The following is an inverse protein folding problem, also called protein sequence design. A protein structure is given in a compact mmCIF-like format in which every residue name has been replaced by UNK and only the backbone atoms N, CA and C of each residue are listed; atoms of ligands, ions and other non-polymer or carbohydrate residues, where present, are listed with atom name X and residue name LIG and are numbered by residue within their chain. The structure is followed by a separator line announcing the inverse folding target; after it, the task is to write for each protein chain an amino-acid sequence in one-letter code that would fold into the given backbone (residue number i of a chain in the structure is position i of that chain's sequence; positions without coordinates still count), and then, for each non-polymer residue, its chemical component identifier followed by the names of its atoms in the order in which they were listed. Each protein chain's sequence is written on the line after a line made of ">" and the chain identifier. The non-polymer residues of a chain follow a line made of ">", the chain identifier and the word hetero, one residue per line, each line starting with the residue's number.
data_IF_607573653654
#
_entry.id   IF_607573653654
#
_cell.length_a   1.000
_cell.length_b   1.000
_cell.length_c   1.000
_cell.angle_alpha   90.00
_cell.angle_beta   90.00
_cell.angle_gamma   90.00
#
_symmetry.space_group_name_H-M   'P 1'
#
loop_
_entity.id
_entity.type
_entity.pdbx_description
1 polymer ?
#
# COMPACT_ATOMS: atom_id res chain seq x y z
N UNK A 1 6.74 4.30 -30.05
CA UNK A 1 5.24 5.16 -29.68
C UNK A 1 5.74 6.25 -28.57
N UNK A 2 5.95 7.77 -28.68
CA UNK A 2 6.49 8.66 -27.94
C UNK A 2 5.87 8.65 -26.95
N UNK A 3 6.81 8.33 -25.76
CA UNK A 3 6.56 8.61 -24.71
C UNK A 3 6.08 10.33 -24.76
N UNK A 4 4.64 10.30 -24.75
CA UNK A 4 4.35 11.19 -24.32
C UNK A 4 4.65 11.60 -22.68
N UNK A 5 5.45 12.86 -22.21
CA UNK A 5 5.96 12.88 -21.14
C UNK A 5 5.21 12.89 -20.10
N UNK A 6 5.47 12.17 -18.80
CA UNK A 6 4.67 12.07 -17.90
C UNK A 6 4.01 13.49 -17.43
N UNK A 7 2.69 13.92 -17.54
CA UNK A 7 2.85 15.19 -17.31
C UNK A 7 2.53 15.39 -15.70
N UNK A 8 3.21 14.80 -14.92
CA UNK A 8 3.02 14.96 -13.25
C UNK A 8 3.51 16.29 -12.61
N UNK A 9 4.13 17.60 -13.91
CA UNK A 9 3.98 18.62 -13.10
C UNK A 9 2.88 19.38 -13.68
N UNK A 10 1.79 19.69 -12.94
CA UNK A 10 0.96 20.69 -13.23
C UNK A 10 1.18 22.08 -13.54
N UNK A 11 0.79 22.97 -14.21
CA UNK A 11 0.62 23.97 -14.31
C UNK A 11 1.41 25.36 -13.27
N UNK A 12 0.37 24.75 -12.38
CA UNK A 12 0.69 25.54 -11.06
C UNK A 12 1.63 25.14 -10.37
N UNK A 13 2.23 24.04 -10.19
CA UNK A 13 2.73 23.14 -9.26
C UNK A 13 4.87 23.42 -10.73
N UNK A 14 4.86 24.09 -11.52
CA UNK A 14 5.51 23.88 -12.61
C UNK A 14 6.19 25.65 -12.16
N UNK A 15 4.88 26.41 -12.38
CA UNK A 15 5.13 28.12 -12.02
C UNK A 15 5.29 28.27 -10.69
N UNK A 16 5.56 27.90 -9.45
CA UNK A 16 5.72 27.68 -8.30
C UNK A 16 7.00 27.29 -8.39
N UNK A 17 7.61 26.15 -8.62
CA UNK A 17 9.05 25.68 -8.76
C UNK A 17 9.97 26.94 -9.53
N UNK A 18 9.85 27.30 -11.08
CA UNK A 18 9.90 28.12 -11.46
C UNK A 18 10.44 29.76 -11.14
N UNK A 19 9.37 29.89 -9.71
CA UNK A 19 9.65 31.15 -9.39
C UNK A 19 10.47 31.16 -8.25
N UNK A 20 10.26 29.74 -7.25
CA UNK A 20 10.95 29.48 -5.73
C UNK A 20 12.38 29.16 -6.01
N UNK A 21 12.34 28.23 -6.67
CA UNK A 21 14.05 27.34 -6.40
C UNK A 21 14.61 28.02 -6.89
N UNK A 22 15.44 28.90 -8.06
CA UNK A 22 16.17 29.59 -8.30
C UNK A 22 16.57 30.69 -7.42
N UNK A 23 15.67 31.46 -6.52
CA UNK A 23 15.90 32.58 -5.89
C UNK A 23 16.27 32.54 -4.37
N UNK A 24 15.26 31.71 -4.59
CA UNK A 24 15.06 30.98 -2.17
C UNK A 24 15.42 30.10 -1.71
N UNK A 25 15.49 28.84 -2.65
CA UNK A 25 15.56 27.34 -1.80
C UNK A 25 17.04 26.90 -2.52
N UNK A 26 17.04 27.06 -3.85
CA UNK A 26 17.89 26.17 -4.40
C UNK A 26 17.67 24.97 -4.98
N UNK A 27 17.77 24.53 -5.80
CA UNK A 27 17.57 23.32 -6.57
C UNK A 27 17.76 21.74 -5.87
N UNK A 28 19.00 21.80 -5.05
CA UNK A 28 19.80 20.48 -4.25
C UNK A 28 18.75 20.57 -2.97
N UNK A 29 18.16 21.84 -2.26
CA UNK A 29 17.43 21.65 -1.62
C UNK A 29 16.37 20.96 -1.85
N UNK A 30 15.70 21.04 -2.79
CA UNK A 30 14.05 20.91 -3.15
C UNK A 30 14.61 19.09 -3.33
N UNK A 31 15.68 18.62 -4.50
CA UNK A 31 16.01 17.44 -4.17
C UNK A 31 16.25 16.40 -3.50
N UNK A 32 16.61 17.24 -1.93
CA UNK A 32 16.63 16.79 -0.55
C UNK A 32 15.37 16.87 -0.26
N UNK A 33 14.74 17.66 0.21
CA UNK A 33 13.26 17.52 0.30
C UNK A 33 12.71 16.18 -0.31
N UNK A 34 12.21 16.14 -1.61
CA UNK A 34 11.80 15.10 -2.39
C UNK A 34 12.05 13.85 -2.28
N UNK A 35 13.90 13.53 -1.72
CA UNK A 35 13.89 12.46 -1.11
C UNK A 35 14.39 12.28 0.26
N UNK A 36 13.52 13.19 0.96
CA UNK A 36 13.37 13.09 2.51
C UNK A 36 11.51 12.31 2.43
N UNK A 37 10.95 13.17 1.69
CA UNK A 37 9.42 12.83 1.31
C UNK A 37 9.39 11.26 0.98
N UNK A 38 10.19 10.74 0.24
CA UNK A 38 10.14 9.29 -0.61
C UNK A 38 10.61 8.36 0.56
N UNK A 39 11.82 8.76 1.36
CA UNK A 39 11.85 8.20 2.55
C UNK A 39 11.01 7.62 3.50
N UNK A 40 10.48 8.69 3.79
CA UNK A 40 8.81 8.81 5.03
C UNK A 40 8.19 7.78 4.27
N UNK A 41 7.77 8.46 3.27
CA UNK A 41 6.56 8.15 2.30
C UNK A 41 6.94 6.53 2.37
N UNK A 42 7.50 5.62 2.41
CA UNK A 42 8.20 4.25 2.17
C UNK A 42 8.34 3.47 3.79
N UNK A 43 8.84 4.31 4.74
CA UNK A 43 8.34 3.98 6.14
C UNK A 43 7.21 4.11 6.51
N UNK A 44 6.52 4.29 6.52
CA UNK A 44 4.53 4.96 6.12
C UNK A 44 4.00 3.96 5.96
N UNK A 45 4.35 3.33 4.76
CA UNK A 45 3.46 2.55 4.17
C UNK A 45 4.38 1.06 4.46
N UNK A 46 5.24 0.55 4.77
CA UNK A 46 5.94 -0.54 5.39
C UNK A 46 5.26 -0.73 6.76
N UNK A 47 5.29 0.20 7.90
CA UNK A 47 4.86 0.32 8.79
C UNK A 47 3.56 -0.55 9.30
N UNK A 48 2.38 0.65 7.85
CA UNK A 48 1.10 0.42 7.74
C UNK A 48 1.19 -1.62 7.34
N UNK A 49 1.76 -2.00 6.19
CA UNK A 49 1.37 -3.21 5.49
C UNK A 49 1.84 -4.13 6.90
N UNK A 50 3.20 -3.91 7.23
CA UNK A 50 3.26 -5.20 8.55
C UNK A 50 2.40 -4.72 9.86
N UNK A 51 2.40 -3.62 10.57
CA UNK A 51 1.19 -3.75 11.43
C UNK A 51 -0.04 -4.21 10.95
N UNK A 52 -1.07 -4.01 10.17
CA UNK A 52 -1.83 -4.63 9.57
C UNK A 52 -1.72 -6.53 9.54
N UNK A 53 -0.79 -6.57 8.95
CA UNK A 53 -0.24 -7.93 8.71
C UNK A 53 -0.14 -8.77 10.18
N UNK A 54 0.23 -7.45 11.20
CA UNK A 54 0.68 -8.53 11.95
C UNK A 54 -0.52 -8.65 13.28
N UNK A 55 -1.40 -7.69 13.21
CA UNK A 55 -2.13 -7.04 14.46
C UNK A 55 -3.56 -6.73 13.68
N UNK A 56 -3.95 -6.85 12.52
CA UNK A 56 -5.01 -6.75 11.74
C UNK A 56 -5.71 -5.17 12.03
N UNK A 57 -7.33 -5.25 12.45
CA UNK A 57 -7.89 -4.26 12.63
C UNK A 57 -7.36 -3.74 14.16
N UNK A 58 -6.27 -3.77 14.98
CA UNK A 58 -5.98 -3.81 16.17
C UNK A 58 -4.71 -3.12 15.92
N UNK A 59 -4.50 -2.83 14.68
CA UNK A 59 -2.89 -2.27 14.08
C UNK A 59 -2.66 -0.30 14.64
N UNK A 60 -4.15 -0.17 14.74
CA UNK A 60 -3.82 1.69 15.03
C UNK A 60 -3.74 1.50 16.62
N UNK A 61 -3.68 0.87 17.51
CA UNK A 61 -3.50 0.81 18.91
C UNK A 61 -2.35 0.52 19.01
N UNK A 62 -1.43 0.34 17.87
CA UNK A 62 0.37 0.51 18.74
C UNK A 62 0.50 1.89 17.69
N UNK A 63 -0.20 2.43 17.07
CA UNK A 63 0.16 3.94 16.81
C UNK A 63 0.18 5.19 17.69
N UNK A 64 0.65 5.44 18.75
CA UNK A 64 0.37 6.62 19.39
C UNK A 64 0.16 7.96 18.78
N UNK A 65 -0.80 8.02 17.83
CA UNK A 65 -1.50 8.86 17.15
C UNK A 65 -2.49 9.65 17.83
N UNK A 66 -3.85 9.60 18.76
CA UNK A 66 -4.71 10.08 19.37
C UNK A 66 -4.42 11.35 20.19
N UNK A 67 -3.39 12.49 20.10
CA UNK A 67 -3.53 13.27 20.10
C UNK A 67 -3.66 14.67 19.35
N UNK A 68 -3.01 13.96 17.45
CA UNK A 68 -3.05 15.33 17.41
C UNK A 68 -4.25 15.11 15.71
N UNK A 69 -5.02 13.65 15.56
CA UNK A 69 -5.99 13.46 14.49
C UNK A 69 -7.33 14.03 14.97
N UNK A 70 -7.49 14.27 16.63
CA UNK A 70 -8.48 14.37 17.24
C UNK A 70 -8.76 16.04 16.83
N UNK A 71 -7.59 16.63 16.92
CA UNK A 71 -7.81 18.42 16.92
C UNK A 71 -7.69 19.05 15.58
N UNK A 72 -6.92 18.04 14.57
CA UNK A 72 -6.61 18.39 13.41
C UNK A 72 -7.84 17.92 12.34
N UNK A 73 -8.38 16.91 12.52
CA UNK A 73 -9.46 16.27 11.73
C UNK A 73 -10.84 17.07 12.24
N UNK A 74 -11.29 17.42 13.42
CA UNK A 74 -11.67 18.23 13.33
C UNK A 74 -12.18 20.05 12.88
N UNK A 75 -10.54 20.58 13.13
CA UNK A 75 -10.31 21.75 12.13
C UNK A 75 -10.73 21.81 10.40
N UNK A 76 -9.94 20.59 10.08
CA UNK A 76 -10.18 20.26 8.51
C UNK A 76 -10.82 19.47 7.97
N UNK A 77 -11.76 19.50 8.41
CA UNK A 77 -13.46 18.76 7.85
C UNK A 77 -13.71 19.41 6.57
N UNK A 78 -13.13 20.94 5.99
CA UNK A 78 -13.24 20.99 4.61
C UNK A 78 -12.42 20.53 3.65
N UNK A 79 -11.07 20.31 3.97
CA UNK A 79 -10.03 19.63 3.43
C UNK A 79 -9.82 17.92 3.59
N UNK A 80 -11.01 17.66 2.62
CA UNK A 80 -10.79 16.07 2.50
C UNK A 80 -9.35 15.61 1.59
N UNK A 81 -8.60 15.12 2.34
CA UNK A 81 -7.34 14.69 1.72
C UNK A 81 -7.19 13.33 2.29
N UNK A 82 -6.81 12.40 0.89
CA UNK A 82 -6.80 11.02 1.13
C UNK A 82 -5.81 10.55 2.76
N UNK A 83 -5.14 10.87 3.05
CA UNK A 83 -4.40 10.75 4.36
C UNK A 83 -5.63 11.07 5.66
N UNK A 84 -6.72 11.72 5.59
CA UNK A 84 -6.90 12.31 7.02
C UNK A 84 -7.56 11.09 8.04
N UNK A 85 -7.81 10.13 7.48
CA UNK A 85 -7.84 9.03 8.11
C UNK A 85 -6.70 7.96 8.10
N UNK A 86 -5.49 8.40 7.75
CA UNK A 86 -4.36 7.63 8.08
C UNK A 86 -3.17 8.18 9.13
N UNK A 87 -3.48 7.51 10.74
CA UNK A 87 -2.88 7.84 11.52
C UNK A 87 -1.36 8.00 11.65
N UNK A 88 -0.64 7.13 10.26
CA UNK A 88 0.59 7.49 10.02
C UNK A 88 0.96 8.72 9.13
N UNK A 89 -0.10 9.58 9.12
CA UNK A 89 0.50 10.81 7.63
C UNK A 89 0.43 11.95 9.40
N UNK A 90 0.04 11.53 10.37
CA UNK A 90 0.22 12.77 11.66
C UNK A 90 1.53 12.40 12.46
N UNK A 91 2.42 11.33 11.72
CA UNK A 91 3.59 11.24 12.76
C UNK A 91 4.59 12.00 12.27
N UNK A 92 5.55 12.02 13.13
CA UNK A 92 6.77 12.48 12.72
C UNK A 92 7.72 11.41 12.49
N UNK A 93 9.42 11.86 11.49
CA UNK A 93 9.63 10.82 11.11
C UNK A 93 10.77 10.03 12.69
N UNK A 94 10.57 11.03 13.71
CA UNK A 94 11.30 10.13 14.79
C UNK A 94 9.98 9.10 15.39
N UNK A 95 9.04 9.61 15.26
CA UNK A 95 7.46 8.10 15.71
C UNK A 95 7.90 7.21 15.24
N UNK A 96 7.91 7.51 13.82
CA UNK A 96 8.24 6.13 12.57
C UNK A 96 9.36 5.35 12.82
N UNK A 97 10.45 6.03 13.19
CA UNK A 97 11.99 4.99 13.95
C UNK A 97 11.51 4.71 14.94
N UNK A 98 10.90 5.16 16.40
CA UNK A 98 10.71 4.40 17.57
C UNK A 98 10.08 3.10 17.20
N UNK A 99 8.84 3.18 16.07
CA UNK A 99 7.73 2.22 15.97
C UNK A 99 8.38 1.32 15.56
N UNK A 100 9.11 0.91 14.25
CA UNK A 100 10.58 0.25 13.79
C UNK A 100 11.32 -0.36 15.05
N UNK A 101 11.72 0.24 15.51
CA UNK A 101 12.55 -0.24 16.95
C UNK A 101 12.18 -0.97 17.90
N UNK A 102 11.10 -0.28 18.19
CA UNK A 102 10.22 -1.50 19.01
C UNK A 102 9.31 -2.49 18.55
N UNK A 103 9.63 -2.59 17.22
CA UNK A 103 8.78 -3.74 16.57
C UNK A 103 9.81 -4.43 15.33
N UNK A 104 10.77 -4.66 15.87
CA UNK A 104 11.85 -4.42 14.95
C UNK A 104 11.95 -6.20 14.18
N UNK A 105 11.53 -6.84 14.95
CA UNK A 105 11.08 -8.60 13.87
C UNK A 105 10.69 -8.28 13.64
N UNK A 106 9.39 -7.42 13.02
CA UNK A 106 8.50 -7.56 11.78
C UNK A 106 9.09 -6.50 10.92
N UNK A 107 10.52 -5.62 10.92
CA UNK A 107 11.00 -5.05 9.17
C UNK A 107 12.30 -5.69 9.54
N UNK A 108 13.26 -6.23 9.84
CA UNK A 108 13.88 -6.77 10.13
C UNK A 108 14.46 -7.49 8.61
N UNK A 109 13.80 -8.16 7.86
CA UNK A 109 13.47 -8.39 6.30
C UNK A 109 13.43 -7.79 5.13
N UNK A 110 12.82 -6.20 5.69
CA UNK A 110 12.70 -5.31 4.97
C UNK A 110 13.59 -4.00 4.96
N UNK A 111 14.40 -4.20 6.04
CA UNK A 111 15.61 -2.85 6.39
C UNK A 111 16.93 -3.38 6.20
N UNK A 112 17.53 -2.71 6.54
CA UNK A 112 19.17 -3.40 6.57
C UNK A 112 19.44 -3.64 7.94
N UNK A 113 20.61 -4.37 8.64
CA UNK A 113 21.02 -4.59 9.29
C UNK A 113 20.64 -3.77 10.57
N UNK A 114 20.46 -3.94 11.95
CA UNK A 114 19.80 -3.48 12.89
C UNK A 114 21.26 -2.10 13.63
N UNK A 115 22.27 -2.60 13.05
CA UNK A 115 23.41 -1.59 13.65
C UNK A 115 23.22 -0.71 12.84
N UNK A 116 23.84 -1.03 11.51
CA UNK A 116 23.63 -0.21 10.14
C UNK A 116 22.56 0.62 10.56
N UNK A 117 21.08 0.09 10.64
CA UNK A 117 20.01 0.99 10.53
C UNK A 117 20.24 2.04 11.91
N UNK A 118 20.72 1.55 13.17
CA UNK A 118 20.63 2.69 14.34
C UNK A 118 21.90 3.77 13.63
N UNK A 119 22.98 3.13 13.25
CA UNK A 119 24.21 4.21 12.95
C UNK A 119 23.53 5.22 11.67
N UNK A 120 22.34 4.85 11.24
CA UNK A 120 22.27 5.54 10.01
C UNK A 120 21.04 6.57 10.87
N UNK A 121 20.01 6.35 11.36
CA UNK A 121 19.00 7.00 12.37
C UNK A 121 19.84 8.11 12.92
N UNK A 122 20.72 8.27 13.15
CA UNK A 122 21.17 9.80 13.73
C UNK A 122 21.53 10.48 12.57
N UNK A 123 21.85 9.97 11.84
CA UNK A 123 22.30 10.93 10.46
C UNK A 123 21.26 11.44 9.66
N UNK A 124 20.49 10.52 10.01
CA UNK A 124 18.87 10.92 8.66
C UNK A 124 18.17 11.94 9.47
N UNK A 125 18.15 11.66 10.76
CA UNK A 125 17.52 12.84 11.94
C UNK A 125 18.50 14.59 11.92
N UNK A 126 19.72 14.67 11.90
CA UNK A 126 20.06 15.65 11.50
C UNK A 126 19.54 15.85 10.19
N UNK A 127 19.86 15.65 9.40
CA UNK A 127 19.33 16.26 7.52
C UNK A 127 18.12 16.52 7.95
N UNK A 128 16.94 15.55 8.37
CA UNK A 128 15.76 15.99 8.75
C UNK A 128 15.79 17.55 9.11
N UNK A 129 16.15 17.54 10.21
CA UNK A 129 16.22 18.72 11.43
C UNK A 129 16.64 20.17 10.50
N UNK A 130 17.76 19.95 9.49
CA UNK A 130 18.17 20.93 8.99
C UNK A 130 16.69 21.54 7.35
N UNK A 131 16.16 19.95 7.27
CA UNK A 131 14.98 20.12 6.09
C UNK A 131 14.15 21.24 7.02
N UNK A 132 13.35 20.64 8.07
CA UNK A 132 12.12 20.86 8.74
C UNK A 132 12.54 22.91 9.16
N UNK A 133 14.05 23.16 9.53
CA UNK A 133 14.31 24.18 9.48
C UNK A 133 14.79 25.16 8.35
N UNK A 134 13.99 25.07 7.17
CA UNK A 134 14.74 25.38 5.96
C UNK A 134 16.18 25.64 6.27
N UNK A 135 16.47 25.26 6.84
CA UNK A 135 18.49 25.73 6.89
C UNK A 135 18.97 25.07 5.28
N UNK A 136 20.26 25.81 4.75
CA UNK A 136 20.87 25.60 3.99
C UNK A 136 21.43 23.82 4.32
N UNK A 137 21.12 23.32 3.06
CA UNK A 137 21.66 21.44 3.48
C UNK A 137 23.05 21.27 3.14
N UNK A 138 23.92 20.47 3.87
CA UNK A 138 25.34 20.36 3.41
C UNK A 138 25.33 19.51 2.55
N UNK A 139 27.09 19.90 1.87
CA UNK A 139 27.24 19.40 0.64
C UNK A 139 27.01 17.67 0.88
N UNK A 140 27.05 16.91 1.50
CA UNK A 140 27.06 15.85 1.47
C UNK A 140 25.30 14.96 2.32
N UNK A 141 24.47 15.89 2.19
CA UNK A 141 23.07 15.45 2.59
C UNK A 141 22.06 14.61 1.82
N UNK A 142 22.45 14.90 0.06
CA UNK A 142 21.74 14.33 -0.73
C UNK A 142 21.71 13.23 -0.85
N UNK A 143 24.05 12.87 -0.94
CA UNK A 143 24.50 11.75 -1.25
C UNK A 143 24.33 10.85 -0.11
N UNK A 144 24.05 11.17 1.03
CA UNK A 144 23.68 10.41 2.76
C UNK A 144 22.65 9.90 2.33
N UNK A 145 21.40 10.62 2.17
CA UNK A 145 19.56 9.93 1.75
C UNK A 145 20.15 9.15 0.56
N UNK A 146 20.24 9.40 -0.27
CA UNK A 146 20.54 8.47 -1.50
C UNK A 146 21.10 7.23 -1.42
N UNK A 147 22.20 7.15 -0.22
CA UNK A 147 22.96 6.04 -0.02
C UNK A 147 21.93 5.16 0.80
N UNK A 148 21.14 5.76 1.54
CA UNK A 148 20.31 5.44 2.43
C UNK A 148 19.40 4.32 1.79
N UNK A 149 18.94 5.10 0.87
CA UNK A 149 17.66 4.61 -0.11
C UNK A 149 18.55 3.23 -0.70
N UNK A 150 19.85 3.26 -1.49
CA UNK A 150 20.40 2.51 -1.69
C UNK A 150 20.53 1.36 -0.95
N UNK A 151 20.93 1.29 0.36
CA UNK A 151 21.12 0.19 1.08
C UNK A 151 20.24 -0.56 1.47
N UNK A 152 18.32 0.31 1.09
CA UNK A 152 17.37 0.00 1.22
C UNK A 152 16.71 -1.20 0.23
N UNK A 153 17.29 -1.28 -0.92
CA UNK A 153 16.64 -1.38 -2.16
C UNK A 153 16.34 -3.10 -2.30
N UNK A 154 17.01 -3.68 -1.65
CA UNK A 154 17.19 -4.71 -1.03
C UNK A 154 15.53 -5.39 -0.62
N UNK A 155 15.87 -4.84 0.99
CA UNK A 155 14.67 -4.89 1.85
C UNK A 155 13.34 -4.56 1.40
N UNK A 156 12.94 -3.10 0.83
CA UNK A 156 12.06 -2.81 -0.11
C UNK A 156 11.96 -4.15 -0.91
N UNK A 157 12.74 -4.43 -1.81
CA UNK A 157 11.97 -5.78 -2.93
C UNK A 157 11.44 -6.86 -2.34
N UNK A 158 11.85 -7.35 -1.00
CA UNK A 158 11.66 -8.20 -0.26
C UNK A 158 10.35 -8.15 0.33
N UNK A 159 10.07 -6.98 0.97
CA UNK A 159 8.88 -6.60 1.06
C UNK A 159 7.43 -6.87 0.35
N UNK A 160 8.30 -5.82 -0.86
CA UNK A 160 7.30 -5.42 -2.12
C UNK A 160 6.96 -7.24 -2.69
N UNK A 161 7.50 -7.86 -3.08
CA UNK A 161 7.64 -9.17 -3.63
C UNK A 161 7.26 -10.19 -2.87
N UNK A 162 7.18 -10.25 -1.16
CA UNK A 162 6.30 -11.06 -0.75
C UNK A 162 4.82 -10.68 -0.79
N UNK A 163 4.76 -9.21 -0.35
CA UNK A 163 3.41 -9.12 -0.90
C UNK A 163 2.45 -9.61 -2.00
N UNK A 164 3.34 -9.53 -2.99
CA UNK A 164 2.53 -10.29 -4.36
C UNK A 164 2.91 -11.61 -4.77
N UNK A 165 4.07 -12.34 -3.91
CA UNK A 165 4.33 -13.89 -3.83
C UNK A 165 2.61 -14.05 -3.06
N UNK A 166 1.69 -14.68 -3.89
CA UNK A 166 0.74 -15.42 -3.54
C UNK A 166 0.57 -16.90 -4.02
N UNK A 167 -0.32 -17.85 -3.43
CA UNK A 167 -0.69 -18.77 -3.39
C UNK A 167 -2.46 -19.26 -2.84
N UNK A 168 -2.66 -19.91 -3.97
CA UNK A 168 -3.95 -20.67 -3.44
C UNK A 168 -3.77 -21.70 -2.60
N UNK A 169 -4.43 -21.42 -0.84
CA UNK A 169 -4.25 -22.38 0.12
C UNK A 169 -5.01 -23.55 -0.52
N UNK A 170 -4.19 -24.82 -0.53
CA UNK A 170 -4.55 -26.15 -0.92
C UNK A 170 -6.39 -26.69 0.14
N UNK A 171 -6.84 -27.35 -0.84
CA UNK A 171 -8.51 -27.33 -0.01
C UNK A 171 -8.39 -28.47 0.93
N UNK A 172 -7.52 -29.30 0.95
CA UNK A 172 -7.38 -30.72 1.78
C UNK A 172 -6.24 -30.17 2.84
N UNK A 173 -5.87 -28.80 3.04
CA UNK A 173 -4.70 -28.09 3.55
C UNK A 173 -5.72 -27.75 4.37
N UNK A 174 -6.58 -27.57 4.67
CA UNK A 174 -7.03 -26.37 5.38
C UNK A 174 -8.48 -26.12 5.76
N UNK A 175 -9.28 -25.76 7.05
CA UNK A 175 -10.08 -25.78 7.90
C UNK A 175 -10.89 -24.68 8.39
N UNK A 176 -10.03 -23.43 8.24
CA UNK A 176 -10.45 -22.69 8.28
C UNK A 176 -11.86 -21.57 7.87
N UNK A 177 -12.49 -20.77 8.73
CA UNK A 177 -13.68 -20.12 8.11
C UNK A 177 -13.56 -19.28 6.59
N UNK A 178 -12.32 -18.84 6.20
CA UNK A 178 -12.48 -18.41 5.03
C UNK A 178 -11.91 -19.10 3.67
N UNK A 179 -10.96 -20.22 3.57
CA UNK A 179 -11.21 -21.38 3.02
C UNK A 179 -12.66 -22.20 2.94
N UNK A 180 -13.17 -22.61 4.15
CA UNK A 180 -14.59 -23.15 3.97
C UNK A 180 -15.64 -22.63 3.34
N UNK A 181 -15.76 -20.86 3.74
CA UNK A 181 -16.60 -20.37 2.76
C UNK A 181 -16.69 -20.03 1.56
N UNK A 182 -15.38 -19.83 1.05
CA UNK A 182 -14.69 -19.27 -0.33
C UNK A 182 -14.28 -20.41 -0.93
N UNK A 183 -13.56 -21.18 -0.48
CA UNK A 183 -12.68 -22.13 -1.63
C UNK A 183 -13.43 -23.40 -1.77
N UNK A 184 -14.26 -23.52 -0.65
CA UNK A 184 -15.12 -25.09 -0.31
C UNK A 184 -16.62 -24.92 -0.40
N UNK A 185 -16.43 -23.73 -1.15
CA UNK A 185 -18.06 -22.70 -1.12
C UNK A 185 -18.90 -23.36 -0.09
N UNK A 186 -18.79 -23.53 1.12
CA UNK A 186 -19.91 -24.34 2.00
C UNK A 186 -20.67 -22.65 2.73
N UNK A 187 -20.24 -21.40 2.21
CA UNK A 187 -21.17 -20.23 2.75
C UNK A 187 -22.11 -19.90 1.58
N UNK A 188 -23.55 -19.66 2.52
CA UNK A 188 -24.50 -19.38 1.69
C UNK A 188 -24.67 -18.80 0.22
N UNK A 189 -23.55 -17.87 0.43
CA UNK A 189 -23.70 -16.98 -0.68
C UNK A 189 -22.06 -17.11 -1.76
N UNK A 190 -21.64 -18.26 -1.55
CA UNK A 190 -20.70 -18.78 -2.67
C UNK A 190 -21.49 -18.98 -3.66
N UNK A 191 -22.59 -19.09 -3.89
CA UNK A 191 -23.57 -19.14 -5.55
C UNK A 191 -22.60 -17.95 -6.12
N UNK A 192 -22.38 -16.64 -5.33
CA UNK A 192 -22.17 -15.34 -6.00
C UNK A 192 -21.01 -15.91 -6.96
N UNK A 193 -20.03 -16.65 -6.69
CA UNK A 193 -18.63 -17.24 -7.51
C UNK A 193 -19.49 -17.30 -9.10
N UNK A 194 -20.41 -18.43 -9.22
CA UNK A 194 -20.83 -18.92 -10.64
C UNK A 194 -21.72 -17.61 -11.03
N UNK A 195 -22.32 -16.62 -10.41
CA UNK A 195 -22.93 -15.85 -10.74
C UNK A 195 -22.19 -14.94 -11.43
N UNK A 196 -20.98 -14.50 -10.43
CA UNK A 196 -20.07 -13.40 -11.30
C UNK A 196 -19.21 -13.98 -12.89
N UNK A 197 -18.87 -15.63 -12.39
CA UNK A 197 -18.68 -15.85 -13.83
C UNK A 197 -19.32 -16.06 -14.99
N UNK A 198 -20.98 -16.30 -14.74
CA UNK A 198 -21.98 -16.58 -15.81
C UNK A 198 -22.33 -15.45 -16.11
N UNK A 199 -22.93 -14.29 -15.22
CA UNK A 199 -23.13 -12.75 -15.72
C UNK A 199 -22.57 -11.65 -15.56
N UNK A 200 -21.14 -11.51 -15.32
CA UNK A 200 -20.08 -10.88 -15.34
C UNK A 200 -19.12 -11.36 -16.07
N UNK A 201 -18.86 -12.22 -16.68
CA UNK A 201 -17.76 -12.52 -17.08
C UNK A 201 -16.18 -12.22 -16.56
N UNK A 202 -16.70 -12.21 -14.97
CA UNK A 202 -15.36 -11.95 -14.15
C UNK A 202 -14.68 -13.73 -13.58
N UNK A 203 -13.63 -13.18 -13.57
CA UNK A 203 -12.71 -14.44 -12.83
C UNK A 203 -12.16 -13.83 -11.47
N UNK A 204 -12.00 -14.81 -10.75
CA UNK A 204 -12.36 -14.64 -9.17
C UNK A 204 -10.94 -15.19 -8.52
N UNK A 205 -10.27 -14.81 -7.93
CA UNK A 205 -9.25 -15.36 -7.35
C UNK A 205 -9.39 -15.20 -5.26
N UNK A 206 -9.05 -16.53 -4.86
CA UNK A 206 -8.52 -16.45 -3.05
C UNK A 206 -7.33 -16.99 -2.78
N UNK A 207 -6.19 -16.28 -2.68
CA UNK A 207 -5.13 -16.17 -2.85
C UNK A 207 -4.86 -15.87 -1.25
N UNK A 208 -2.96 -16.12 -0.73
CA UNK A 208 -2.91 -15.90 0.86
C UNK A 208 -1.20 -15.18 0.01
N UNK A 209 -1.09 -14.32 1.05
CA UNK A 209 0.79 -13.58 1.21
C UNK A 209 0.97 -14.22 2.43
N UNK A 210 2.39 -14.24 2.46
CA UNK A 210 3.15 -14.63 3.41
C UNK A 210 4.16 -12.87 4.06
N UNK A 211 4.25 -12.46 4.94
CA UNK A 211 5.26 -11.57 5.05
C UNK A 211 6.67 -12.40 5.21
N UNK A 212 7.61 -11.26 4.98
CA UNK A 212 9.14 -12.01 4.94
C UNK A 212 9.66 -12.48 6.41
N UNK A 213 8.81 -11.76 7.93
CA UNK A 213 9.29 -12.41 8.91
C UNK A 213 8.40 -13.20 9.20
N UNK A 214 7.59 -13.59 8.82
CA UNK A 214 7.20 -15.28 9.21
C UNK A 214 7.66 -16.06 8.81
N UNK A 215 8.76 -17.49 9.74
CA UNK A 215 9.04 -18.02 9.18
C UNK A 215 8.64 -19.02 8.37
N UNK A 216 7.88 -19.56 8.60
CA UNK A 216 6.70 -20.98 8.05
C UNK A 216 5.36 -20.17 7.84
N UNK A 217 4.35 -20.48 6.97
CA UNK A 217 3.06 -20.99 6.78
C UNK A 217 2.42 -21.59 8.12
N UNK A 218 1.53 -20.97 8.93
CA UNK A 218 0.90 -21.71 9.94
C UNK A 218 0.13 -22.78 9.51
N UNK A 219 -0.47 -23.81 10.13
CA UNK A 219 -1.37 -24.83 9.59
C UNK A 219 -3.00 -24.64 9.45
N UNK A 220 -3.25 -23.70 10.39
CA UNK A 220 -4.66 -22.56 10.19
C UNK A 220 -4.66 -21.27 10.01
N UNK A 221 -5.17 -20.82 9.34
CA UNK A 221 -5.28 -19.65 8.41
C UNK A 221 -6.27 -18.76 9.62
N UNK A 222 -6.94 -18.94 10.39
CA UNK A 222 -7.70 -18.09 11.58
C UNK A 222 -7.10 -17.61 12.24
N UNK A 223 -7.04 -16.15 12.48
CA UNK A 223 -6.01 -15.67 13.72
C UNK A 223 -4.75 -15.60 13.29
N UNK A 224 -3.98 -15.99 12.23
CA UNK A 224 -2.46 -16.13 11.63
C UNK A 224 -1.64 -14.46 11.34
N UNK A 225 -1.36 -13.97 12.30
CA UNK A 225 -0.65 -13.02 12.13
C UNK A 225 0.74 -13.18 10.95
N UNK A 226 0.89 -12.34 10.13
CA UNK A 226 1.61 -12.62 8.70
C UNK A 226 1.35 -12.97 7.90
N UNK A 227 -0.17 -13.66 8.23
CA UNK A 227 -0.74 -13.91 6.31
C UNK A 227 -1.69 -12.43 6.04
N UNK A 228 -2.04 -12.43 4.57
CA UNK A 228 -2.57 -11.94 4.21
C UNK A 228 -3.59 -12.42 3.10
N UNK A 229 -4.95 -12.28 3.01
CA UNK A 229 -5.66 -12.62 2.60
C UNK A 229 -6.05 -11.61 0.70
N UNK A 230 -6.19 -11.86 -0.13
CA UNK A 230 -6.14 -11.70 -1.42
C UNK A 230 -7.36 -12.25 -1.81
N UNK A 231 -8.18 -11.37 -2.58
CA UNK A 231 -9.82 -11.28 -2.81
C UNK A 231 -9.78 -10.50 -4.22
N UNK A 232 -9.53 -11.24 -5.17
CA UNK A 232 -9.30 -10.57 -6.74
C UNK A 232 -10.89 -11.01 -7.49
N UNK A 233 -11.27 -9.10 -8.05
CA UNK A 233 -12.13 -9.73 -9.59
C UNK A 233 -11.20 -9.01 -10.69
N UNK A 234 -11.43 -9.96 -11.75
CA UNK A 234 -10.93 -10.07 -13.24
C UNK A 234 -12.26 -9.33 -14.29
N UNK A 235 -12.27 -8.51 -14.48
CA UNK A 235 -13.54 -8.45 -14.99
C UNK A 235 -13.26 -8.37 -16.81
N UNK A 236 -13.93 -9.77 -17.59
CA UNK A 236 -13.26 -9.58 -19.36
C UNK A 236 -14.10 -8.01 -19.71
N UNK A 237 -15.53 -8.06 -19.58
CA UNK A 237 -16.00 -6.54 -20.72
C UNK A 237 -16.51 -5.55 -19.90
N UNK A 238 -16.39 -5.16 -17.96
CA UNK A 238 -16.44 -4.45 -17.45
C UNK A 238 -15.53 -3.70 -17.00
N UNK A 239 -15.47 -2.39 -16.70
CA UNK A 239 -14.81 -1.81 -16.41
C UNK A 239 -15.65 -1.28 -14.50
N UNK A 240 -14.79 -0.97 -13.40
CA UNK A 240 -14.70 -0.83 -12.64
C UNK A 240 -13.97 0.82 -11.99
N UNK A 241 -15.21 1.81 -11.50
CA UNK A 241 -14.91 3.15 -10.88
C UNK A 241 -14.75 3.37 -9.90
N UNK A 242 -13.43 4.01 -9.65
CA UNK A 242 -12.72 3.83 -8.25
C UNK A 242 -13.45 4.28 -7.10
N UNK A 243 -14.07 5.98 -7.94
CA UNK A 243 -15.01 6.81 -6.60
C UNK A 243 -16.17 6.06 -6.28
N UNK A 244 -16.55 5.04 -7.28
CA UNK A 244 -18.05 4.37 -6.97
C UNK A 244 -17.81 3.15 -6.08
N UNK A 245 -17.03 2.31 -6.74
CA UNK A 245 -16.33 1.12 -5.13
C UNK A 245 -16.16 1.90 -3.80
N UNK A 246 -15.76 2.71 -4.04
CA UNK A 246 -15.17 3.00 -2.74
C UNK A 246 -16.47 3.69 -1.95
N UNK A 247 -17.27 4.23 -2.58
CA UNK A 247 -18.04 4.88 -1.95
C UNK A 247 -19.43 3.73 -1.47
N UNK A 248 -19.96 2.30 -2.52
CA UNK A 248 -20.71 1.40 -1.77
C UNK A 248 -19.55 0.79 -0.85
N UNK A 249 -18.46 0.83 -0.69
CA UNK A 249 -17.92 0.14 0.26
C UNK A 249 -17.63 0.92 1.37
N UNK A 250 -18.60 1.64 1.90
CA UNK A 250 -18.55 2.86 2.69
C UNK A 250 -18.96 2.52 4.11
N UNK A 251 -19.15 1.06 4.30
CA UNK A 251 -19.56 0.47 5.76
C UNK A 251 -18.38 0.45 6.69
N UNK A 252 -17.93 1.43 7.62
CA UNK A 252 -17.14 1.23 8.89
C UNK A 252 -16.66 -0.14 9.38
N UNK A 253 -17.49 -0.94 9.46
CA UNK A 253 -16.81 -2.46 9.65
C UNK A 253 -15.85 -3.22 8.77
N UNK A 254 -16.43 -2.58 7.45
CA UNK A 254 -15.76 -3.52 6.30
C UNK A 254 -14.05 -2.50 6.16
N UNK A 255 -14.65 -1.30 5.98
CA UNK A 255 -13.11 0.06 5.83
C UNK A 255 -11.99 -0.19 7.23
N UNK A 256 -12.57 -0.83 8.38
CA UNK A 256 -11.69 -0.86 9.28
C UNK A 256 -10.96 -2.09 9.03
N UNK A 257 -11.66 -3.31 8.49
CA UNK A 257 -11.09 -4.45 7.78
C UNK A 257 -9.51 -4.58 6.84
N UNK A 258 -10.18 -3.27 5.92
CA UNK A 258 -10.00 -3.34 4.31
C UNK A 258 -8.17 -3.24 5.06
N UNK A 259 -7.17 -4.04 4.42
CA UNK A 259 -5.71 -3.46 4.46
C UNK A 259 -5.73 -2.86 2.93
N UNK A 260 -5.45 -2.99 1.89
CA UNK A 260 -5.57 -2.26 0.49
C UNK A 260 -6.75 -2.64 -0.02
N UNK A 261 -7.51 -1.78 -1.31
CA UNK A 261 -7.95 -1.52 -1.99
C UNK A 261 -7.40 -1.70 -3.22
N UNK A 262 -6.64 -2.15 -4.67
CA UNK A 262 -5.82 -2.27 -5.25
C UNK A 262 -7.01 -2.29 -6.62
N UNK A 263 -6.41 -1.49 -7.71
CA UNK A 263 -6.60 -1.18 -8.81
C UNK A 263 -5.92 -1.17 -9.76
N UNK A 264 -5.81 -2.14 -10.75
CA UNK A 264 -4.12 -2.68 -11.15
C UNK A 264 -4.96 -1.83 -12.63
N UNK A 265 -6.05 -2.34 -12.77
CA UNK A 265 -6.07 -1.29 -14.23
C UNK A 265 -7.89 -1.22 -14.21
N UNK A 266 -8.35 -1.09 -15.47
CA UNK A 266 -9.81 -0.42 -14.82
C UNK A 266 -10.65 -2.01 -14.68
N UNK A 267 -10.26 -3.02 -15.19
CA UNK A 267 -11.13 -4.31 -15.51
C UNK A 267 -10.64 -5.58 -14.29
N UNK A 268 -9.77 -4.81 -13.36
CA UNK A 268 -9.73 -5.90 -12.30
C UNK A 268 -9.63 -4.95 -11.00
N UNK A 269 -10.02 -5.69 -10.23
CA UNK A 269 -9.71 -4.72 -8.62
C UNK A 269 -9.45 -6.09 -7.69
N UNK A 270 -8.97 -6.06 -6.26
CA UNK A 270 -8.38 -6.52 -5.58
C UNK A 270 -8.68 -5.95 -4.16
N UNK A 271 -9.07 -6.63 -2.84
CA UNK A 271 -9.51 -6.35 -2.02
C UNK A 271 -8.34 -7.23 -1.16
N UNK A 272 -7.64 -6.56 -0.32
CA UNK A 272 -6.47 -7.42 1.03
C UNK A 272 -7.04 -7.17 2.20
N UNK A 273 -7.31 -8.57 3.69
CA UNK A 273 -7.83 -8.60 4.45
C UNK A 273 -6.62 -9.18 5.11
N UNK A 274 -6.27 -8.90 6.29
CA UNK A 274 -5.77 -9.55 7.67
C UNK A 274 -5.50 -10.51 7.87
N UNK A 275 -4.83 -11.58 7.81
CA UNK A 275 -5.43 -13.10 8.53
C UNK A 275 -5.60 -12.96 10.00
N UNK A 276 -4.68 -12.10 10.85
CA UNK A 276 -4.40 -11.68 12.12
C UNK A 276 -5.84 -11.72 12.47
N UNK A 277 -6.72 -11.01 11.86
CA UNK A 277 -8.35 -11.00 12.14
C UNK A 277 -8.91 -12.23 12.01
N UNK A 278 -10.79 -11.75 12.68
CA UNK A 278 -11.55 -13.23 12.90
C UNK A 278 -11.84 -13.83 11.81
N UNK A 279 -11.39 -14.84 11.19
CA UNK A 279 -11.84 -15.27 9.96
C UNK A 279 -13.54 -15.08 9.89
N UNK A 280 -14.66 -14.89 11.02
CA UNK A 280 -16.08 -14.79 10.27
C UNK A 280 -16.28 -13.45 10.00
N UNK A 281 -15.62 -12.66 10.32
CA UNK A 281 -15.46 -11.13 9.62
C UNK A 281 -14.88 -10.57 8.60
N UNK A 282 -13.68 -11.50 8.15
CA UNK A 282 -13.32 -11.94 7.06
C UNK A 282 -13.98 -12.30 5.68
N UNK A 283 -15.04 -13.29 6.14
CA UNK A 283 -15.67 -14.42 5.49
C UNK A 283 -16.78 -13.11 5.13
N UNK A 284 -17.12 -12.40 5.83
CA UNK A 284 -18.25 -10.92 5.48
C UNK A 284 -18.02 -9.61 4.95
N UNK A 285 -16.85 -9.54 4.82
CA UNK A 285 -16.09 -8.58 4.50
C UNK A 285 -15.51 -9.14 2.94
N UNK A 286 -14.83 -10.38 2.53
CA UNK A 286 -15.35 -10.83 1.28
C UNK A 286 -16.79 -10.99 0.41
N UNK A 287 -17.42 -10.98 1.07
CA UNK A 287 -18.79 -11.02 0.82
C UNK A 287 -19.64 -9.86 0.35
N UNK A 288 -19.19 -8.96 0.99
CA UNK A 288 -19.45 -7.51 0.88
C UNK A 288 -18.48 -6.77 -0.26
N UNK A 289 -17.22 -6.95 -0.36
CA UNK A 289 -16.51 -6.73 -1.40
C UNK A 289 -17.15 -7.19 -2.95
N UNK A 290 -17.51 -8.64 -2.73
CA UNK A 290 -18.06 -9.16 -3.98
C UNK A 290 -19.15 -8.31 -4.40
N UNK A 291 -20.31 -8.10 -3.19
CA UNK A 291 -21.67 -7.58 -3.60
C UNK A 291 -21.01 -6.28 -4.10
N UNK A 292 -20.59 -5.12 -3.73
CA UNK A 292 -19.95 -4.07 -3.93
C UNK A 292 -19.25 -4.19 -5.18
N UNK A 293 -18.43 -4.88 -5.48
CA UNK A 293 -17.69 -4.77 -7.14
C UNK A 293 -18.43 -5.26 -8.13
N UNK A 294 -19.22 -6.49 -7.87
CA UNK A 294 -20.43 -6.60 -9.17
C UNK A 294 -21.35 -5.33 -9.08
N UNK A 295 -22.05 -4.71 -7.97
CA UNK A 295 -22.73 -3.20 -8.15
C UNK A 295 -22.15 -1.89 -8.89
N UNK A 296 -20.69 -2.00 -8.75
CA UNK A 296 -20.03 -0.94 -9.29
C UNK A 296 -19.40 -0.91 -10.68
N UNK A 297 -19.39 -2.45 -10.95
CA UNK A 297 -19.09 -2.51 -12.33
C UNK A 297 -19.96 -2.13 -13.44
N UNK A 298 -19.47 -1.58 -14.52
CA UNK A 298 -20.37 -0.92 -15.86
C UNK A 298 -19.61 -1.74 -17.24
N UNK A 299 -20.89 -2.35 -17.92
CA UNK A 299 -20.53 -3.02 -19.48
C UNK A 299 -19.58 -1.52 -20.26
N UNK A 300 -18.70 -2.11 -20.62
CA UNK A 300 -18.17 -1.30 -21.68
C UNK A 300 -18.24 -2.14 -22.62
N UNK A 301 -18.66 -1.40 -24.51
CA UNK A 301 -18.75 -1.47 -25.49
C UNK A 301 -17.55 -1.52 -26.38
N UNK A 302 -16.46 -0.38 -26.29
CA UNK A 302 -15.54 -0.14 -26.70
C UNK A 302 -14.19 0.21 -25.76
N UNK A 303 -13.18 -0.60 -26.06
CA UNK A 303 -11.86 -0.46 -25.28
C UNK A 303 -11.65 0.81 -25.43
N UNK A 304 -11.61 1.42 -26.48
CA UNK A 304 -10.99 3.07 -26.34
C UNK A 304 -11.94 3.97 -25.62
N UNK A 305 -13.00 3.72 -24.85
CA UNK A 305 -13.95 4.56 -24.23
C UNK A 305 -13.24 5.04 -22.78
N UNK A 306 -12.01 3.58 -22.58
CA UNK A 306 -11.93 3.65 -20.99
C UNK A 306 -10.60 4.09 -20.93
N UNK A 307 -10.82 5.22 -19.72
CA UNK A 307 -10.02 6.31 -19.42
C UNK A 307 -8.86 5.49 -18.16
N UNK A 308 -7.76 4.81 -18.49
CA UNK A 308 -6.96 4.30 -17.97
C UNK A 308 -6.33 5.60 -17.25
N UNK A 309 -5.88 6.33 -17.53
CA UNK A 309 -4.98 7.02 -16.37
C UNK A 309 -5.46 7.78 -15.24
N UNK A 310 -6.88 8.71 -16.02
CA UNK A 310 -8.03 8.96 -15.39
C UNK A 310 -8.55 7.94 -14.05
N UNK A 311 -8.96 6.86 -14.76
CA UNK A 311 -8.83 5.45 -13.40
C UNK A 311 -8.13 5.54 -11.95
N UNK A 312 -6.70 5.82 -12.72
CA UNK A 312 -5.42 5.49 -11.64
C UNK A 312 -5.18 6.40 -10.73
N UNK A 313 -5.70 7.82 -11.37
CA UNK A 313 -5.69 9.36 -10.67
C UNK A 313 -6.80 9.45 -9.81
N UNK A 314 -7.83 8.90 -10.11
CA UNK A 314 -9.17 8.74 -9.70
C UNK A 314 -8.89 7.91 -8.12
N UNK A 315 -7.75 6.73 -8.09
CA UNK A 315 -8.04 5.96 -7.05
C UNK A 315 -6.88 6.41 -6.32
N UNK A 316 -5.97 7.07 -6.62
CA UNK A 316 -4.72 7.78 -5.69
C UNK A 316 -5.55 9.30 -4.38
N UNK A 317 -6.40 9.56 -5.26
CA UNK A 317 -7.35 10.51 -4.71
C UNK A 317 -8.34 10.39 -3.47
N UNK A 318 -8.70 9.01 -3.67
CA UNK A 318 -9.72 8.62 -3.01
C UNK A 318 -9.12 8.13 -0.99
N UNK A 319 -8.22 7.51 -0.99
CA UNK A 319 -7.87 6.87 0.66
C UNK A 319 -6.02 6.44 0.48
N UNK A 320 -5.82 6.37 1.74
CA UNK A 320 -4.70 5.80 1.68
C UNK A 320 -4.58 4.22 1.55
N UNK A 321 -5.35 3.89 1.63
CA UNK A 321 -5.58 1.92 1.03
C UNK A 321 -5.79 1.83 -0.02
N UNK A 322 -6.59 2.90 -0.54
CA UNK A 322 -7.01 3.05 -2.57
C UNK A 322 -5.81 2.98 -3.37
N UNK A 323 -5.13 1.75 -3.88
CA UNK A 323 -3.62 1.27 -4.31
C UNK A 323 -3.99 1.52 -6.21
N UNK A 324 -3.58 2.23 -7.06
CA UNK A 324 -3.29 2.24 -8.42
C UNK A 324 -1.82 2.34 -8.60
N UNK A 325 -1.18 1.24 -9.55
CA UNK A 325 -0.14 1.49 -9.89
C UNK A 325 1.21 1.69 -8.86
N UNK A 326 0.34 1.45 -7.27
CA UNK A 326 1.49 1.44 -6.55
C UNK A 326 2.26 0.31 -6.36
N UNK A 327 3.84 0.32 -6.13
CA UNK A 327 5.06 -0.43 -5.98
C UNK A 327 4.11 -2.11 -5.07
N UNK A 328 3.46 -2.05 -4.18
CA UNK A 328 2.85 -3.00 -3.81
C UNK A 328 2.39 -3.79 -3.93
N UNK A 329 1.37 -3.58 -5.67
CA UNK A 329 0.66 -4.06 -6.40
C UNK A 329 1.53 -4.85 -7.46
N UNK A 330 2.68 -3.75 -8.23
CA UNK A 330 3.09 -4.14 -9.21
C UNK A 330 4.53 -4.94 -9.44
N UNK A 331 5.30 -5.05 -8.02
CA UNK A 331 6.71 -5.00 -7.73
C UNK A 331 6.30 -7.10 -7.53
N UNK A 332 7.18 -7.78 -7.86
CA UNK A 332 7.15 -9.12 -7.68
C UNK A 332 8.32 -9.65 -7.96
N UNK A 333 8.59 -10.77 -7.52
CA UNK A 333 9.73 -11.42 -7.97
C UNK A 333 10.54 -11.63 -9.58
N UNK A 334 9.49 -11.23 -10.23
CA UNK A 334 9.79 -11.39 -11.86
C UNK A 334 10.33 -9.63 -12.44
N UNK A 335 9.85 -8.75 -11.70
CA UNK A 335 10.29 -7.39 -11.92
C UNK A 335 11.65 -7.14 -11.54
N UNK A 336 12.45 -7.98 -11.79
CA UNK A 336 14.45 -7.81 -11.59
C UNK A 336 14.89 -7.27 -13.52
N UNK A 337 15.30 -6.82 -13.69
CA UNK A 337 15.99 -5.94 -12.60
C UNK A 337 15.44 -4.33 -12.17
N UNK A 338 15.10 -4.01 -11.24
CA UNK A 338 14.35 -3.00 -10.50
C UNK A 338 15.32 -2.24 -9.46
N UNK A 339 15.07 -0.52 -9.99
CA UNK A 339 15.17 0.32 -8.64
C UNK A 339 14.25 1.24 -8.57
N UNK A 340 13.39 0.66 -6.76
CA UNK A 340 12.46 0.87 -6.21
C UNK A 340 12.51 2.45 -6.25
N UNK A 341 13.69 2.91 -5.48
CA UNK A 341 13.78 4.31 -5.13
C UNK A 341 14.71 5.21 -6.18
N UNK A 342 15.19 4.72 -6.99
CA UNK A 342 15.59 5.33 -8.66
C UNK A 342 16.81 6.02 -7.76
N UNK A 343 17.82 5.94 -6.99
CA UNK A 343 18.67 6.49 -6.11
C UNK A 343 19.78 6.09 -6.61
N UNK A 344 20.05 5.11 -7.67
CA UNK A 344 21.51 5.03 -8.40
C UNK A 344 21.77 3.24 -7.44
N UNK A 345 20.91 2.43 -6.96
CA UNK A 345 20.89 1.19 -6.40
C UNK A 345 19.97 0.27 -7.41
N UNK A 346 20.12 -0.89 -7.44
CA UNK A 346 18.73 -1.92 -8.22
C UNK A 346 19.01 -3.19 -8.04
N UNK A 347 18.02 -4.31 -7.71
CA UNK A 347 18.01 -5.43 -7.50
C UNK A 347 18.01 -6.51 -8.71
N UNK A 348 19.27 -7.58 -9.08
CA UNK A 348 19.45 -7.81 -9.94
C UNK A 348 18.89 -9.24 -9.67
N UNK A 349 18.74 -9.52 -8.89
CA UNK A 349 18.33 -10.87 -8.59
C UNK A 349 17.07 -10.95 -7.14
N UNK A 350 15.98 -12.19 -7.51
CA UNK A 350 15.04 -12.36 -6.43
C UNK A 350 16.16 -13.35 -4.82
N UNK A 351 15.41 -12.69 -4.03
CA UNK A 351 16.04 -13.41 -2.75
C UNK A 351 15.82 -14.99 -2.68
#
# INVERSE_FOLDING_TARGET
>A
MAHEADNWLDPESELALRSTVPEVMGGRSLALYARWWQLETWLRDLIYVEFRAAFGVQWSTHVDSTYRQSQDANQLRHMHSPDVDNPLAYLDSKKLLDLIATHWFKFQDSLIDLNAWNGRQDELQKIRHRIMHLRKPHSDDLRRIEQTLRDLERGAFTALAAYTRRYTPARDGHSDPVTDAWIHRKHPRAYLIQHAETQYEANITFEVSKRPWLPEVPPELDRAPGILWHFGLMFRNRTINPRRIWLEVDDPTFRTMLVHLSIYDPYHIEFTFSAADDGRDIVNAIRYAFEASLASSRRVHDVKEVDYEGVSRAARDLDFRVLSESRWNIVSDSTIPISIFGSGGSVISSP
#
